data_IF_179372543357
#
_entry.id   IF_179372543357
#
_cell.length_a   1.000
_cell.length_b   1.000
_cell.length_c   1.000
_cell.angle_alpha   90.00
_cell.angle_beta   90.00
_cell.angle_gamma   90.00
#
_symmetry.space_group_name_H-M   'P 1'
#
loop_
_entity.id
_entity.type
_entity.pdbx_description
1 polymer ?
#
# COMPACT_ATOMS: atom_id res chain seq x y z
N UNK A 1 12.97 -5.90 3.39
CA UNK A 1 12.57 -6.32 2.09
C UNK A 1 13.29 -5.64 0.96
N UNK A 2 13.67 -6.24 -0.21
CA UNK A 2 14.66 -5.58 -1.22
C UNK A 2 14.15 -4.89 -2.11
N UNK A 3 14.74 -4.19 -2.60
CA UNK A 3 14.17 -2.97 -3.65
C UNK A 3 13.13 -3.87 -4.46
N UNK A 4 13.71 -4.40 -5.02
CA UNK A 4 12.83 -5.23 -6.55
C UNK A 4 11.36 -5.34 -5.63
N UNK A 5 11.34 -5.93 -4.14
CA UNK A 5 9.86 -6.99 -3.35
C UNK A 5 9.36 -5.30 -3.69
N UNK A 6 10.04 -4.44 -3.00
CA UNK A 6 9.50 -2.97 -3.05
C UNK A 6 8.66 -2.46 -4.35
N UNK A 7 9.50 -2.68 -5.60
CA UNK A 7 9.25 -2.05 -6.24
C UNK A 7 8.08 -3.49 -7.17
N UNK A 8 8.13 -4.31 -6.83
CA UNK A 8 7.05 -5.08 -7.15
C UNK A 8 5.67 -5.01 -6.80
N UNK A 9 5.54 -4.46 -5.30
CA UNK A 9 4.84 -4.21 -4.39
C UNK A 9 3.90 -2.83 -4.94
N UNK A 10 4.92 -1.85 -5.09
CA UNK A 10 4.15 -0.79 -5.69
C UNK A 10 3.26 -1.19 -6.61
N UNK A 11 3.69 -1.79 -7.85
CA UNK A 11 3.20 -2.16 -9.36
C UNK A 11 2.20 -2.55 -9.18
N UNK A 12 2.16 -3.61 -8.26
CA UNK A 12 0.42 -4.41 -7.94
C UNK A 12 0.10 -3.61 -7.69
N UNK A 13 0.09 -2.53 -6.31
CA UNK A 13 -0.78 -1.41 -5.75
C UNK A 13 -1.25 -0.53 -6.43
N UNK A 14 -0.08 0.03 -7.88
CA UNK A 14 -1.12 0.97 -8.75
C UNK A 14 -1.75 0.11 -9.60
N UNK A 15 -1.49 -1.27 -10.09
CA UNK A 15 -2.43 -1.98 -11.35
C UNK A 15 -3.76 -2.02 -10.43
N UNK A 16 -3.79 -2.55 -8.77
CA UNK A 16 -5.20 -2.46 -8.10
C UNK A 16 -5.54 -1.11 -8.36
N UNK A 17 -5.22 0.15 -7.92
CA UNK A 17 -5.71 1.26 -8.14
C UNK A 17 -6.28 1.76 -9.63
N UNK A 18 -5.27 1.75 -10.11
CA UNK A 18 -6.30 1.30 -11.63
C UNK A 18 -7.54 0.41 -12.07
N UNK A 19 -7.47 -0.86 -11.22
CA UNK A 19 -8.62 -1.34 -11.89
C UNK A 19 -9.72 -0.71 -11.00
N UNK A 20 -9.51 -0.17 -9.98
CA UNK A 20 -11.03 0.24 -8.67
C UNK A 20 -11.37 1.52 -9.87
N UNK A 21 -10.60 2.10 -10.36
CA UNK A 21 -10.86 3.40 -11.17
C UNK A 21 -12.21 2.82 -12.47
N UNK A 22 -12.11 1.24 -12.54
CA UNK A 22 -12.81 0.81 -13.94
C UNK A 22 -14.20 0.76 -13.70
N UNK A 23 -15.72 1.84 -14.56
CA UNK A 23 -16.53 1.80 -13.80
C UNK A 23 -17.33 0.78 -14.47
N UNK A 24 -16.58 -0.35 -15.17
CA UNK A 24 -17.20 -1.50 -15.29
C UNK A 24 -17.29 -2.62 -13.87
N UNK A 25 -16.15 -2.29 -13.17
CA UNK A 25 -15.95 -3.18 -11.80
C UNK A 25 -17.72 -3.32 -11.13
N UNK A 26 -17.29 -4.81 -10.88
CA UNK A 26 -18.20 -5.61 -10.12
C UNK A 26 -18.20 -4.58 -8.17
N UNK A 27 -19.28 -4.83 -7.62
CA UNK A 27 -18.83 -4.10 -6.28
C UNK A 27 -17.96 -5.43 -5.54
N UNK A 28 -18.75 -6.41 -5.82
CA UNK A 28 -17.44 -7.69 -5.51
C UNK A 28 -16.28 -7.59 -5.52
N UNK A 29 -15.86 -7.73 -6.75
CA UNK A 29 -14.67 -7.33 -7.22
C UNK A 29 -13.77 -6.07 -6.69
N UNK A 30 -14.45 -5.21 -6.41
CA UNK A 30 -14.33 -3.67 -5.77
C UNK A 30 -13.65 -4.04 -4.46
N UNK A 31 -14.11 -4.73 -4.06
CA UNK A 31 -14.11 -4.70 -1.92
C UNK A 31 -13.05 -6.15 -2.32
N UNK A 32 -12.62 -7.01 -3.08
CA UNK A 32 -11.61 -7.76 -3.15
C UNK A 32 -10.41 -6.87 -3.13
N UNK A 33 -10.37 -6.55 -4.23
CA UNK A 33 -9.54 -5.41 -5.09
C UNK A 33 -8.80 -4.15 -3.55
N UNK A 34 -10.21 -3.89 -2.92
CA UNK A 34 -9.92 -3.12 -1.85
C UNK A 34 -9.00 -3.75 -0.70
N UNK A 35 -9.46 -4.72 -0.43
CA UNK A 35 -8.61 -5.92 0.47
C UNK A 35 -7.04 -5.86 0.22
N UNK A 36 -7.12 -6.38 -1.15
CA UNK A 36 -5.78 -6.78 -1.70
C UNK A 36 -4.86 -5.63 -1.40
N UNK A 37 -5.86 -3.99 -1.61
CA UNK A 37 -4.86 -2.89 -1.89
C UNK A 37 -4.13 -2.56 -0.69
N UNK A 38 -5.40 -2.79 0.35
CA UNK A 38 -5.17 -2.49 1.89
C UNK A 38 -3.69 -3.08 2.64
N UNK A 39 -3.68 -4.52 2.10
CA UNK A 39 -2.91 -5.57 2.74
C UNK A 39 -1.54 -4.80 1.75
N UNK A 40 -1.40 -4.51 0.58
CA UNK A 40 0.08 -4.20 0.20
C UNK A 40 0.14 -2.98 0.97
N UNK A 41 -0.19 -1.85 1.25
CA UNK A 41 -0.30 -0.73 1.87
C UNK A 41 0.08 -0.58 3.07
N UNK A 42 -0.05 -1.60 3.99
CA UNK A 42 -0.10 -2.12 4.80
C UNK A 42 1.80 -2.80 5.21
N UNK A 43 2.00 -3.42 4.24
CA UNK A 43 3.14 -3.85 4.41
C UNK A 43 4.23 -2.91 3.79
N UNK A 44 3.73 -2.16 2.34
CA UNK A 44 4.71 -1.02 2.29
C UNK A 44 4.72 0.31 3.02
N UNK A 45 3.78 0.60 4.41
CA UNK A 45 3.69 1.11 5.07
C UNK A 45 4.46 0.75 6.18
N UNK A 46 4.71 -0.32 6.42
CA UNK A 46 5.29 -0.89 7.52
C UNK A 46 6.82 -0.71 7.23
N UNK A 47 7.61 -0.83 6.14
CA UNK A 47 8.34 -0.68 5.81
C UNK A 47 8.89 0.83 5.66
N UNK A 48 7.99 1.56 5.39
CA UNK A 48 8.33 2.94 5.21
C UNK A 48 8.32 3.55 6.75
N UNK A 49 7.82 2.94 7.37
CA UNK A 49 7.74 3.78 9.25
C UNK A 49 8.90 2.78 9.90
N UNK A 50 9.33 1.89 9.24
CA UNK A 50 10.86 1.51 9.71
C UNK A 50 11.59 1.97 9.35
N UNK A 51 11.71 3.09 8.63
CA UNK A 51 12.89 3.81 7.80
C UNK A 51 12.69 5.10 8.68
N UNK A 52 11.64 5.76 8.84
CA UNK A 52 10.89 7.11 9.13
C UNK A 52 10.48 6.94 10.49
N UNK A 53 11.66 6.01 11.75
CA UNK A 53 10.76 5.62 12.69
C UNK A 53 11.74 6.69 13.99
N UNK A 54 13.05 6.89 13.43
CA UNK A 54 13.76 7.36 14.57
C UNK A 54 13.55 8.97 14.37
N UNK A 55 12.74 9.68 13.48
CA UNK A 55 12.33 10.97 13.15
C UNK A 55 11.07 11.13 13.62
N UNK A 56 10.20 10.28 14.09
CA UNK A 56 8.72 9.99 14.21
C UNK A 56 8.95 10.16 15.81
N UNK A 57 10.48 10.14 16.61
CA UNK A 57 10.23 9.98 17.78
C UNK A 57 10.35 11.18 18.34
N UNK A 58 10.21 12.44 17.62
CA UNK A 58 10.77 13.89 17.92
C UNK A 58 9.31 14.30 17.81
N UNK A 59 8.49 13.57 16.52
CA UNK A 59 7.41 14.59 16.05
C UNK A 59 6.18 13.82 17.45
N UNK A 60 6.57 13.18 17.91
CA UNK A 60 5.24 12.41 19.06
C UNK A 60 5.77 13.06 20.13
N UNK A 61 6.74 13.75 20.34
CA UNK A 61 6.75 14.62 21.81
C UNK A 61 6.30 16.09 21.51
N UNK A 62 6.06 16.21 20.10
CA UNK A 62 5.70 17.61 19.77
C UNK A 62 3.96 17.18 20.13
#
# INVERSE_FOLDING_TARGET
>A
MTLQERASLQLRRDAIKKELENPMLGFIDKIELKDELLALEEELGEFLRNAFEKDECENCSG
#
